data_IF_838517480288
#
_entry.id   IF_838517480288
#
_cell.length_a   1.000
_cell.length_b   1.000
_cell.length_c   1.000
_cell.angle_alpha   90.00
_cell.angle_beta   90.00
_cell.angle_gamma   90.00
#
_symmetry.space_group_name_H-M   'P 1'
#
loop_
_entity.id
_entity.type
_entity.pdbx_description
1 polymer ?
#
# COMPACT_ATOMS: atom_id res chain seq x y z
N UNK A 1 -6.79 -10.42 38.70
CA UNK A 1 -6.36 -8.84 37.84
C UNK A 1 -7.39 -7.86 37.76
N UNK A 2 -7.35 -6.99 37.88
CA UNK A 2 -8.37 -5.86 38.35
C UNK A 2 -8.47 -4.97 36.53
N UNK A 3 -10.15 -4.69 36.15
CA UNK A 3 -10.20 -4.45 34.64
C UNK A 3 -9.61 -3.32 34.01
N UNK A 4 -8.76 -2.78 35.27
CA UNK A 4 -8.28 -1.49 34.64
C UNK A 4 -6.81 -1.81 34.14
N UNK A 5 -6.19 -2.89 35.18
CA UNK A 5 -5.12 -3.60 34.30
C UNK A 5 -4.85 -4.33 33.08
N UNK A 6 -5.40 -4.72 32.66
CA UNK A 6 -6.23 -5.38 31.78
C UNK A 6 -6.06 -4.25 30.29
N UNK A 7 -7.45 -3.20 30.67
CA UNK A 7 -7.33 -2.08 29.39
C UNK A 7 -5.48 -1.43 29.50
N UNK A 8 -4.98 -1.51 30.85
CA UNK A 8 -3.70 -0.54 30.45
C UNK A 8 -2.45 -1.65 29.44
N UNK A 9 -2.65 -2.94 30.22
CA UNK A 9 -1.97 -4.11 29.71
C UNK A 9 -2.30 -3.85 27.88
N UNK A 10 -3.55 -3.73 27.49
CA UNK A 10 -4.07 -3.90 25.69
C UNK A 10 -3.04 -2.49 25.19
N UNK A 11 -3.72 -1.57 25.88
CA UNK A 11 -2.87 -0.04 25.30
C UNK A 11 -1.47 0.00 24.87
N UNK A 12 -0.81 -0.73 26.13
CA UNK A 12 0.82 -0.53 26.04
C UNK A 12 0.99 -1.88 24.71
N UNK A 13 0.85 -2.92 24.72
CA UNK A 13 0.40 -4.00 23.72
C UNK A 13 0.14 -3.04 22.20
N UNK A 14 -0.77 -2.56 22.58
CA UNK A 14 -1.39 -2.00 20.79
C UNK A 14 -0.33 -0.68 20.54
N UNK A 15 0.38 0.27 21.54
CA UNK A 15 1.58 0.64 21.35
C UNK A 15 2.67 0.21 20.82
N UNK A 16 3.43 -0.43 21.26
CA UNK A 16 4.61 -1.03 21.10
C UNK A 16 4.37 -1.66 19.38
N UNK A 17 3.24 -2.58 19.83
CA UNK A 17 3.17 -3.23 17.95
C UNK A 17 2.82 -2.13 17.28
N UNK A 18 2.45 -0.68 17.04
CA UNK A 18 2.40 0.61 16.63
C UNK A 18 3.75 0.77 16.43
N UNK A 19 4.64 1.27 17.35
CA UNK A 19 6.04 1.38 16.91
C UNK A 19 6.88 0.49 16.32
N UNK A 20 6.88 -0.86 16.27
CA UNK A 20 7.64 -1.74 15.50
C UNK A 20 6.98 -1.62 14.32
N UNK A 21 5.80 -1.61 13.87
CA UNK A 21 5.56 -1.22 12.56
C UNK A 21 6.12 -0.28 11.84
N UNK A 22 5.76 1.11 12.84
CA UNK A 22 6.40 2.11 12.20
C UNK A 22 8.14 2.04 11.80
N UNK A 23 8.71 1.41 12.57
CA UNK A 23 10.06 1.51 12.79
C UNK A 23 10.21 0.43 11.24
N UNK A 24 9.90 -0.56 11.24
CA UNK A 24 9.79 -1.49 10.36
C UNK A 24 9.74 -1.00 9.03
N UNK A 25 8.19 -0.27 8.75
CA UNK A 25 7.84 0.69 7.25
C UNK A 25 9.39 1.54 7.31
N UNK A 26 10.20 2.52 7.97
CA UNK A 26 10.81 3.17 7.55
C UNK A 26 12.31 2.44 7.14
N UNK A 27 12.56 1.60 7.92
CA UNK A 27 13.94 0.74 7.64
C UNK A 27 13.61 -0.20 6.20
N UNK A 28 12.75 -0.40 5.99
CA UNK A 28 12.40 -1.36 4.80
C UNK A 28 12.10 -0.57 3.36
N UNK A 29 11.78 0.41 4.21
CA UNK A 29 11.60 1.83 2.61
C UNK A 29 12.57 1.84 2.40
N UNK A 30 13.87 2.34 3.30
CA UNK A 30 14.97 3.23 2.86
C UNK A 30 16.13 1.98 2.90
N UNK A 31 16.41 1.20 3.71
CA UNK A 31 17.60 0.00 3.19
C UNK A 31 17.24 -0.95 2.79
N UNK A 32 15.78 -1.50 2.76
CA UNK A 32 15.36 -2.83 1.75
C UNK A 32 14.97 -3.77 3.21
N UNK A 33 13.81 -4.93 2.71
CA UNK A 33 13.33 -5.57 3.40
C UNK A 33 14.70 -7.14 3.78
N UNK A 34 15.34 -7.00 2.77
CA UNK A 34 16.48 -8.37 2.88
C UNK A 34 17.47 -7.40 3.90
N UNK A 35 18.11 -6.69 3.63
CA UNK A 35 18.94 -5.69 4.33
C UNK A 35 18.52 -5.45 5.84
N UNK A 36 17.35 -5.45 6.41
CA UNK A 36 16.76 -4.71 7.70
C UNK A 36 17.05 -5.94 8.80
N UNK A 37 17.47 -5.58 9.52
CA UNK A 37 17.59 -6.74 11.12
C UNK A 37 16.69 -6.40 11.55
N UNK A 38 16.27 -7.90 12.84
CA UNK A 38 15.30 -7.13 14.28
C UNK A 38 15.84 -6.46 14.84
N UNK A 39 17.03 -6.87 15.06
CA UNK A 39 17.79 -5.32 15.87
C UNK A 39 18.01 -4.66 16.06
N UNK A 40 17.99 -3.43 14.51
CA UNK A 40 17.93 -2.54 14.14
C UNK A 40 16.19 -2.14 13.85
N UNK A 41 15.46 -2.83 14.01
CA UNK A 41 14.18 -2.45 14.25
C UNK A 41 13.78 -2.31 15.29
N UNK A 42 13.95 -3.16 16.49
CA UNK A 42 13.88 -2.80 18.12
C UNK A 42 14.91 -1.64 18.38
N UNK A 43 16.03 -1.24 18.17
CA UNK A 43 16.48 -0.13 18.78
C UNK A 43 15.54 1.16 17.74
N UNK A 44 15.27 1.20 17.15
CA UNK A 44 14.94 1.96 16.10
C UNK A 44 13.06 2.64 16.88
N UNK A 45 12.71 0.96 17.33
CA UNK A 45 10.95 1.15 18.06
C UNK A 45 11.28 1.16 19.33
N UNK A 46 12.33 1.68 19.72
CA UNK A 46 12.76 1.52 20.79
C UNK A 46 12.09 0.55 21.74
N UNK A 47 12.20 -0.60 21.73
CA UNK A 47 11.67 -1.90 22.43
C UNK A 47 12.92 -2.79 22.44
N UNK A 48 12.46 -3.76 23.29
CA UNK A 48 13.27 -5.18 23.44
C UNK A 48 13.22 -6.21 21.88
N UNK A 49 14.32 -6.59 21.73
CA UNK A 49 14.27 -7.75 20.42
C UNK A 49 13.19 -8.93 20.72
N UNK A 50 12.67 -9.00 21.84
CA UNK A 50 12.20 -10.17 22.55
C UNK A 50 10.62 -9.41 22.54
N UNK A 51 10.16 -8.46 22.53
CA UNK A 51 8.95 -7.60 22.82
C UNK A 51 8.75 -7.59 20.18
N UNK A 52 9.71 -7.40 20.24
CA UNK A 52 9.38 -7.79 18.68
C UNK A 52 8.75 -9.22 18.14
N UNK A 53 9.58 -10.53 18.85
CA UNK A 53 9.36 -11.89 18.77
C UNK A 53 7.72 -11.85 19.30
N UNK A 54 7.44 -11.16 20.63
CA UNK A 54 5.95 -11.69 20.94
C UNK A 54 4.95 -10.70 20.46
N UNK A 55 5.05 -10.09 19.42
CA UNK A 55 4.20 -9.40 18.55
C UNK A 55 4.01 -9.99 17.01
N UNK A 56 5.39 -10.47 16.72
CA UNK A 56 5.89 -10.93 15.48
C UNK A 56 6.67 -12.14 15.05
N UNK A 57 6.02 -13.27 15.06
CA UNK A 57 7.13 -14.33 15.21
C UNK A 57 8.18 -14.47 14.10
N UNK A 58 8.09 -13.32 13.26
CA UNK A 58 9.12 -13.29 12.09
C UNK A 58 9.20 -11.63 11.70
N UNK A 59 10.15 -11.17 10.69
CA UNK A 59 10.52 -10.35 10.04
C UNK A 59 9.22 -10.00 8.85
N UNK A 60 8.76 -11.46 8.25
CA UNK A 60 8.03 -11.68 7.13
C UNK A 60 6.16 -11.11 7.67
N UNK A 61 6.32 -11.82 8.92
CA UNK A 61 4.94 -11.05 9.86
C UNK A 61 4.74 -9.69 10.05
N UNK A 62 5.88 -8.68 10.39
CA UNK A 62 5.66 -7.48 10.11
C UNK A 62 5.74 -6.65 9.19
N UNK A 63 6.15 -7.29 7.92
CA UNK A 63 5.86 -6.81 6.55
C UNK A 63 4.35 -7.42 6.11
N UNK A 64 4.17 -8.09 6.23
CA UNK A 64 2.67 -8.65 6.17
C UNK A 64 1.56 -7.85 6.68
N UNK A 65 2.28 -7.93 8.07
CA UNK A 65 1.00 -6.72 9.16
C UNK A 65 0.64 -5.17 8.33
N UNK A 66 1.92 -4.37 7.96
CA UNK A 66 2.35 -3.18 7.42
C UNK A 66 1.43 -3.80 5.97
N UNK A 67 1.38 -4.59 5.09
CA UNK A 67 0.59 -4.46 4.26
C UNK A 67 -0.98 -4.55 4.43
N UNK A 68 -1.14 -5.35 5.58
CA UNK A 68 -2.66 -5.76 5.91
C UNK A 68 -3.31 -4.54 6.25
N UNK A 69 -2.49 -3.57 7.51
CA UNK A 69 -2.81 -2.40 7.69
C UNK A 69 -2.92 -1.38 6.37
N UNK A 70 -2.81 -1.07 5.48
CA UNK A 70 -2.94 -0.46 4.04
C UNK A 70 -3.83 -0.64 3.19
N UNK A 71 -3.84 -2.32 2.93
CA UNK A 71 -5.24 -3.09 2.41
C UNK A 71 -6.81 -2.33 2.76
N UNK A 72 -6.66 -2.99 4.36
CA UNK A 72 -7.53 -2.58 5.04
C UNK A 72 -8.36 -1.12 4.92
N UNK A 73 -7.21 -0.32 4.73
CA UNK A 73 -7.29 1.62 4.59
C UNK A 73 -7.68 1.67 3.04
N UNK A 74 -6.91 1.09 1.79
CA UNK A 74 -7.33 1.14 0.93
C UNK A 74 -8.61 0.40 0.33
N UNK A 75 -8.97 -0.74 0.46
CA UNK A 75 -9.97 -1.70 0.01
C UNK A 75 -11.44 -1.43 0.29
N UNK A 76 -11.63 -0.86 0.83
CA UNK A 76 -13.09 0.01 2.03
C UNK A 76 -13.32 1.20 0.60
N UNK A 77 -12.04 1.50 0.47
CA UNK A 77 -12.57 2.91 -1.01
C UNK A 77 -12.90 2.41 -2.19
N UNK A 78 -12.43 1.38 -2.43
CA UNK A 78 -13.51 0.66 -3.83
C UNK A 78 -14.94 -0.39 -3.82
N UNK A 79 -15.18 -0.51 -2.53
CA UNK A 79 -16.39 -0.95 -1.88
C UNK A 79 -17.26 -0.11 -1.60
N UNK A 80 -16.95 1.54 -1.42
CA UNK A 80 -18.40 2.57 -1.26
C UNK A 80 -18.88 2.44 -2.59
N UNK A 81 -19.92 1.23 -1.54
CA UNK A 81 -20.95 0.81 -2.73
C UNK A 81 -22.07 2.42 -2.61
N UNK A 82 -21.41 3.25 -3.66
CA UNK A 82 -22.41 4.15 -3.74
C UNK A 82 -22.63 3.65 -5.89
N UNK A 83 -23.71 2.64 -5.62
CA UNK A 83 -24.63 1.96 -6.86
C UNK A 83 -24.77 3.08 -7.79
N UNK A 84 -24.99 4.51 -7.09
CA UNK A 84 -25.39 6.00 -7.71
C UNK A 84 -24.60 6.42 -8.55
N UNK A 85 -23.02 6.07 -8.36
CA UNK A 85 -22.28 6.74 -8.76
C UNK A 85 -22.01 6.44 -10.15
N UNK A 86 -21.43 7.07 -11.17
CA UNK A 86 -21.06 6.50 -12.25
C UNK A 86 -19.67 5.80 -12.20
N UNK A 87 -19.42 4.49 -13.04
CA UNK A 87 -18.28 3.88 -12.74
C UNK A 87 -16.75 4.76 -13.19
N UNK A 88 -17.18 5.40 -14.00
CA UNK A 88 -15.72 7.14 -14.65
C UNK A 88 -15.61 7.81 -13.46
N UNK A 89 -16.50 8.00 -12.45
CA UNK A 89 -16.31 8.86 -11.32
C UNK A 89 -15.72 7.95 -10.23
N UNK A 90 -16.12 6.57 -10.24
CA UNK A 90 -15.46 5.79 -8.89
C UNK A 90 -13.86 5.49 -9.37
N UNK A 91 -13.70 5.61 -10.96
CA UNK A 91 -12.25 5.89 -11.00
C UNK A 91 -11.47 6.61 -10.83
N UNK A 92 -12.15 7.98 -11.10
CA UNK A 92 -11.45 9.27 -11.09
C UNK A 92 -11.24 9.57 -9.73
N UNK A 93 -12.23 8.90 -8.71
CA UNK A 93 -12.08 9.12 -7.33
C UNK A 93 -10.90 8.20 -6.75
N UNK A 94 -10.60 6.83 -7.22
CA UNK A 94 -10.03 5.83 -7.09
C UNK A 94 -8.36 6.18 -7.74
N UNK A 95 -7.96 7.18 -8.52
CA UNK A 95 -6.86 7.64 -9.05
C UNK A 95 -6.76 8.78 -7.84
N UNK A 96 -7.67 9.96 -7.93
CA UNK A 96 -7.54 10.80 -6.55
C UNK A 96 -7.02 10.18 -5.33
N UNK A 97 -7.76 8.98 -4.78
CA UNK A 97 -6.94 8.28 -3.82
C UNK A 97 -5.70 7.80 -3.84
N UNK A 98 -5.42 7.57 -4.73
CA UNK A 98 -4.27 6.81 -5.06
C UNK A 98 -2.87 8.19 -5.06
N UNK A 99 -2.69 9.17 -5.76
CA UNK A 99 -2.18 10.45 -5.76
C UNK A 99 -2.40 11.22 -4.61
N UNK A 100 -3.31 10.81 -3.37
CA UNK A 100 -2.90 11.18 -1.74
C UNK A 100 -1.80 10.47 -1.57
N UNK A 101 -2.58 9.13 -1.71
CA UNK A 101 -1.30 8.30 -0.87
C UNK A 101 0.00 8.82 -1.33
N UNK A 102 0.97 9.18 -2.23
CA UNK A 102 1.79 9.16 -2.79
C UNK A 102 2.53 10.68 -1.28
N UNK A 103 1.38 11.68 -1.49
CA UNK A 103 2.04 12.73 -0.54
C UNK A 103 1.92 12.67 0.73
N UNK A 104 0.85 11.51 1.30
CA UNK A 104 0.72 11.53 2.64
C UNK A 104 1.35 10.36 3.32
N UNK A 105 1.56 9.40 2.31
CA UNK A 105 2.58 7.94 2.70
C UNK A 105 3.82 7.89 2.32
N UNK A 106 4.92 8.72 1.49
CA UNK A 106 6.22 8.32 0.46
C UNK A 106 6.95 7.67 1.22
N UNK A 107 7.14 6.89 2.48
CA UNK A 107 7.36 5.76 3.15
C UNK A 107 7.00 4.07 2.80
N UNK A 108 5.47 4.35 2.53
CA UNK A 108 4.72 3.02 2.30
C UNK A 108 4.78 3.00 0.45
N UNK A 109 4.91 3.98 -0.35
CA UNK A 109 5.15 4.02 -1.88
C UNK A 109 6.20 3.56 -2.09
N UNK A 110 7.36 4.40 -1.54
CA UNK A 110 8.92 3.50 -1.56
C UNK A 110 9.24 2.17 -1.40
N UNK A 111 8.66 1.52 -0.30
CA UNK A 111 8.31 0.10 0.32
C UNK A 111 7.86 -0.30 -0.80
N UNK A 112 6.52 0.16 -1.63
CA UNK A 112 5.95 -0.91 -2.59
C UNK A 112 6.61 -1.13 -3.93
N UNK A 113 7.37 0.03 -4.45
CA UNK A 113 8.28 0.12 -5.49
C UNK A 113 9.46 -0.57 -5.21
N UNK A 114 10.26 -1.29 -3.83
CA UNK A 114 11.23 -1.81 -3.74
C UNK A 114 10.88 -2.99 -3.83
N UNK A 115 9.89 -3.73 -3.17
CA UNK A 115 9.30 -4.63 -3.46
C UNK A 115 9.14 -5.72 -4.32
N UNK A 116 8.82 -4.93 -5.21
CA UNK A 116 8.13 -4.95 -6.91
C UNK A 116 9.74 -5.80 -7.22
N UNK A 117 10.81 -5.07 -6.82
CA UNK A 117 11.99 -5.61 -6.95
C UNK A 117 12.68 -6.68 -6.09
N UNK A 118 12.42 -6.67 -5.04
CA UNK A 118 13.03 -8.00 -4.24
C UNK A 118 12.14 -9.78 -4.38
N UNK A 119 13.96 -10.26 -4.44
CA UNK A 119 13.17 -11.43 -4.95
C UNK A 119 12.78 -12.41 -3.79
N UNK A 120 13.15 -12.19 -2.35
CA UNK A 120 11.97 -12.38 -1.56
C UNK A 120 11.15 -12.02 -1.12
N UNK A 121 10.47 -10.87 -1.24
CA UNK A 121 9.29 -10.38 -1.63
C UNK A 121 8.35 -11.49 -2.39
N UNK A 122 8.77 -11.65 -3.31
CA UNK A 122 8.52 -12.44 -4.74
C UNK A 122 8.06 -13.69 -4.19
N UNK A 123 9.08 -14.58 -3.57
CA UNK A 123 8.62 -15.60 -2.65
C UNK A 123 7.36 -15.75 -1.25
N UNK A 124 7.73 -14.35 -0.53
CA UNK A 124 6.50 -14.08 0.12
C UNK A 124 5.28 -14.07 -0.21
N UNK A 125 5.07 -13.08 -1.10
CA UNK A 125 3.64 -12.95 -2.22
C UNK A 125 3.33 -14.49 -2.67
N UNK A 126 4.33 -15.20 -3.21
CA UNK A 126 3.68 -16.95 -4.05
C UNK A 126 3.01 -17.28 -2.82
N UNK A 127 3.17 -17.24 -1.24
CA UNK A 127 3.05 -18.06 -0.37
C UNK A 127 1.54 -17.23 0.33
N UNK A 128 1.36 -15.89 0.83
CA UNK A 128 0.39 -15.28 1.34
C UNK A 128 -0.02 -14.06 0.72
N UNK A 129 0.74 -13.70 -0.84
CA UNK A 129 -0.13 -12.36 -1.19
C UNK A 129 -0.54 -12.36 -2.41
N UNK A 130 -0.65 -13.52 -2.65
CA UNK A 130 -1.41 -14.18 -4.32
C UNK A 130 -3.10 -13.43 -3.82
N UNK A 131 -3.64 -14.05 -2.35
CA UNK A 131 -5.08 -13.34 -2.04
C UNK A 131 -5.33 -11.91 -2.03
N UNK A 132 -4.18 -11.21 -1.87
CA UNK A 132 -3.74 -9.36 -1.81
C UNK A 132 -4.21 -9.25 -3.30
N UNK A 133 -3.14 -9.36 -4.21
CA UNK A 133 -3.12 -9.54 -5.62
C UNK A 133 -4.69 -9.90 -6.57
N UNK A 134 -4.75 -11.05 -6.26
CA UNK A 134 -6.43 -11.13 -7.09
C UNK A 134 -7.49 -10.39 -6.33
N UNK A 135 -7.66 -9.99 -5.01
CA UNK A 135 -8.68 -8.75 -4.79
C UNK A 135 -8.09 -7.67 -5.38
N UNK A 136 -7.16 -6.98 -5.39
CA UNK A 136 -6.86 -5.60 -6.01
C UNK A 136 -7.36 -6.12 -7.31
N UNK A 137 -6.70 -6.53 -8.49
CA UNK A 137 -7.06 -6.77 -9.72
C UNK A 137 -8.77 -7.45 -9.63
N UNK A 138 -9.30 -7.97 -8.88
CA UNK A 138 -10.77 -8.69 -9.37
C UNK A 138 -11.64 -7.22 -9.49
N UNK A 139 -11.53 -6.34 -8.18
CA UNK A 139 -11.98 -5.09 -7.86
C UNK A 139 -11.83 -4.13 -9.30
N UNK A 140 -10.38 -3.83 -9.58
CA UNK A 140 -10.06 -3.04 -10.59
C UNK A 140 -10.59 -3.51 -11.69
N UNK A 141 -10.18 -4.60 -12.01
CA UNK A 141 -11.15 -5.09 -13.41
C UNK A 141 -12.76 -5.22 -13.09
N UNK A 142 -13.14 -5.01 -12.08
CA UNK A 142 -14.70 -4.77 -12.34
C UNK A 142 -15.25 -3.57 -12.43
N UNK A 143 -14.58 -2.74 -12.36
CA UNK A 143 -14.34 -1.16 -12.08
C UNK A 143 -14.41 -0.62 -13.41
N UNK A 144 -13.40 -1.36 -14.46
CA UNK A 144 -12.94 -0.61 -15.51
C UNK A 144 -14.18 -1.40 -16.78
N UNK A 145 -14.73 -2.89 -16.47
CA UNK A 145 -15.39 -3.40 -17.02
C UNK A 145 -16.80 -2.28 -17.15
N UNK A 146 -17.03 -1.29 -15.91
CA UNK A 146 -18.11 -0.84 -15.70
C UNK A 146 -17.89 0.82 -16.38
N UNK A 147 -16.37 0.67 -16.34
CA UNK A 147 -16.21 2.14 -16.84
C UNK A 147 -15.97 1.95 -18.70
N UNK A 148 -16.13 1.29 -19.31
CA UNK A 148 -16.52 0.82 -20.66
C UNK A 148 -15.24 0.60 -21.21
N UNK A 149 -13.99 0.02 -20.55
CA UNK A 149 -12.82 -0.75 -21.17
C UNK A 149 -12.91 -2.19 -21.78
N UNK A 150 -12.73 -1.90 -23.15
CA UNK A 150 -12.87 -3.24 -23.91
C UNK A 150 -11.53 -4.43 -23.84
N UNK A 151 -10.42 -3.88 -22.85
CA UNK A 151 -9.57 -4.86 -22.34
C UNK A 151 -9.25 -4.63 -20.78
N UNK A 152 -10.25 -4.89 -20.12
CA UNK A 152 -10.06 -4.50 -18.62
C UNK A 152 -9.01 -5.09 -17.84
N UNK A 153 -8.28 -6.30 -18.77
CA UNK A 153 -6.93 -6.87 -17.98
C UNK A 153 -5.84 -6.49 -18.25
N UNK A 154 -5.89 -5.68 -19.65
CA UNK A 154 -4.67 -5.04 -20.29
C UNK A 154 -4.57 -3.87 -19.42
N UNK A 155 -5.66 -2.96 -19.32
CA UNK A 155 -5.88 -1.74 -18.79
C UNK A 155 -5.69 -1.94 -17.01
N UNK A 156 -5.86 -3.12 -16.58
CA UNK A 156 -5.42 -3.18 -15.26
C UNK A 156 -3.72 -3.46 -15.02
N UNK A 157 -3.19 -3.67 -15.71
CA UNK A 157 -1.42 -3.70 -15.95
C UNK A 157 -0.88 -2.46 -16.39
N UNK A 158 -1.59 -1.50 -17.02
CA UNK A 158 -1.39 -0.26 -17.84
C UNK A 158 -1.53 0.95 -16.85
N UNK A 159 -2.61 0.63 -16.00
CA UNK A 159 -2.64 1.59 -14.85
C UNK A 159 -1.61 1.47 -13.67
N UNK A 160 -1.40 -0.20 -13.15
CA UNK A 160 -0.11 -0.27 -12.31
C UNK A 160 1.17 0.17 -13.19
N UNK A 161 1.54 0.19 -14.24
CA UNK A 161 2.76 0.78 -14.61
C UNK A 161 2.91 2.06 -14.56
N UNK A 162 1.62 2.69 -15.13
CA UNK A 162 1.32 4.33 -15.05
C UNK A 162 1.73 4.63 -13.46
N UNK A 163 1.05 3.84 -12.21
CA UNK A 163 1.34 4.27 -11.17
C UNK A 163 2.24 4.26 -10.50
N UNK A 164 3.40 3.37 -10.89
CA UNK A 164 4.71 3.11 -10.24
C UNK A 164 5.48 4.09 -11.05
N UNK A 165 5.48 3.93 -12.17
CA UNK A 165 6.00 5.34 -13.29
C UNK A 165 6.10 6.99 -12.15
N UNK A 166 4.62 7.28 -11.97
CA UNK A 166 4.64 8.70 -11.45
C UNK A 166 5.05 8.14 -9.86
N UNK A 167 4.77 6.94 -9.53
CA UNK A 167 5.26 7.08 -7.52
C UNK A 167 7.04 7.54 -8.19
N UNK A 168 7.61 6.58 -8.42
CA UNK A 168 9.03 6.45 -8.68
C UNK A 168 9.79 7.37 -8.99
N UNK A 169 9.19 8.82 -10.04
CA UNK A 169 9.47 10.08 -10.23
C UNK A 169 9.02 11.04 -9.06
N UNK A 170 7.66 11.15 -8.85
CA UNK A 170 7.42 11.84 -7.40
C UNK A 170 8.36 11.44 -6.34
N UNK A 171 8.56 10.48 -6.10
CA UNK A 171 9.82 9.80 -4.73
C UNK A 171 10.97 10.50 -4.98
N UNK A 172 11.51 10.01 -6.08
CA UNK A 172 12.53 10.82 -6.77
C UNK A 172 13.00 12.48 -6.47
N UNK A 173 12.06 13.32 -6.74
CA UNK A 173 12.12 14.36 -6.73
C UNK A 173 11.00 15.07 -6.57
N UNK A 174 10.17 14.88 -5.37
CA UNK A 174 8.73 15.47 -5.15
C UNK A 174 8.77 16.70 -5.12
N UNK A 175 9.78 17.88 -5.13
CA UNK A 175 9.81 19.21 -5.08
C UNK A 175 9.30 19.60 -7.00
N UNK A 176 10.00 18.65 -7.74
CA UNK A 176 10.31 19.09 -9.07
C UNK A 176 8.93 18.38 -10.04
N UNK A 177 8.64 17.55 -9.36
CA UNK A 177 7.63 16.82 -10.23
C UNK A 177 5.79 17.30 -9.83
N UNK A 178 5.15 17.31 -11.15
CA UNK A 178 4.23 18.23 -11.66
C UNK A 178 3.08 17.66 -11.13
N UNK A 179 3.07 16.84 -10.01
CA UNK A 179 1.88 15.87 -9.15
C UNK A 179 0.83 15.92 -9.88
N UNK A 180 0.23 17.23 -9.96
CA UNK A 180 -0.98 18.20 -9.90
C UNK A 180 -1.31 18.10 -11.45
N UNK A 181 -0.62 18.36 -11.96
CA UNK A 181 -0.48 18.59 -14.01
C UNK A 181 -0.86 17.35 -14.68
N UNK A 182 -0.11 15.83 -13.69
CA UNK A 182 0.04 14.35 -14.12
C UNK A 182 -1.27 13.59 -13.62
N UNK A 183 -2.08 14.56 -12.59
CA UNK A 183 -2.74 13.99 -12.24
C UNK A 183 -4.05 14.09 -13.21
N UNK A 184 -4.76 15.43 -13.72
CA UNK A 184 -5.45 16.01 -14.11
C UNK A 184 -5.32 15.58 -15.62
N UNK A 185 -3.66 15.03 -16.55
CA UNK A 185 -3.77 14.44 -17.59
C UNK A 185 -3.70 12.89 -17.41
N UNK A 186 -3.44 12.69 -16.74
CA UNK A 186 -3.60 10.86 -16.39
C UNK A 186 -5.58 10.17 -16.91
N UNK A 187 -6.22 11.09 -15.80
CA UNK A 187 -7.62 11.22 -16.40
C UNK A 187 -8.26 11.50 -17.42
N UNK A 188 -7.65 12.58 -18.27
CA UNK A 188 -8.21 12.60 -19.46
C UNK A 188 -7.61 11.65 -20.52
N UNK A 189 -5.89 11.17 -20.36
CA UNK A 189 -5.98 9.95 -21.22
C UNK A 189 -6.54 8.54 -21.37
N UNK A 190 -7.01 8.24 -19.78
CA UNK A 190 -7.30 7.26 -19.36
C UNK A 190 -8.73 6.78 -20.21
N UNK A 191 -9.81 8.40 -19.94
CA UNK A 191 -10.88 8.21 -20.75
C UNK A 191 -10.93 8.68 -21.88
N UNK A 192 -10.51 9.26 -22.94
CA UNK A 192 -9.70 9.56 -24.05
C UNK A 192 -9.47 8.06 -24.51
N UNK A 193 -8.90 7.40 -24.17
CA UNK A 193 -8.44 5.93 -24.89
C UNK A 193 -9.68 4.71 -24.82
N UNK A 194 -10.25 5.25 -24.02
CA UNK A 194 -11.85 4.11 -23.66
C UNK A 194 -13.17 4.57 -24.28
N UNK A 195 -12.90 5.94 -25.03
CA UNK A 195 -14.42 6.20 -25.65
C UNK A 195 -13.97 6.40 -27.29
N UNK A 196 -12.71 5.61 -27.54
CA UNK A 196 -12.35 5.35 -29.25
C UNK A 196 -12.28 3.56 -29.28
#
# INVERSE_FOLDING_TARGET
MSPRSKTLSKQMKAKSRSAIISAALELFAKKGFSATTADEIAKKAKVSKGLIFSHFLTKENILLAILDDEIDRFLPKFDQNDEARDPKEKLVSFINGWLRLLEKEPLLVLLSLRLNLDESWRKILRKKGKQYVEIYLKRMRALLVQAGSKKPDLDCYLIGVLFDGVAANYVAAPKLFPLNDIKNYLVELLFSYWQN
#
